data_IF_281216185284
#
_entry.id   IF_281216185284
#
_cell.length_a   1.000
_cell.length_b   1.000
_cell.length_c   1.000
_cell.angle_alpha   90.00
_cell.angle_beta   90.00
_cell.angle_gamma   90.00
#
_symmetry.space_group_name_H-M   'P 1'
#
loop_
_entity.id
_entity.type
_entity.pdbx_description
1 polymer ?
#
# COMPACT_ATOMS: atom_id res chain seq x y z
N UNK A 1 -32.75 75.20 -33.90
CA UNK A 1 -31.26 75.64 -33.77
C UNK A 1 -30.56 74.47 -33.87
N UNK A 2 -29.36 74.61 -34.56
CA UNK A 2 -28.84 73.70 -35.31
C UNK A 2 -27.31 73.10 -34.87
N UNK A 3 -26.76 72.12 -35.18
CA UNK A 3 -25.40 71.59 -35.39
C UNK A 3 -24.81 71.05 -34.23
N UNK A 4 -24.22 70.16 -34.28
CA UNK A 4 -23.07 69.78 -35.33
C UNK A 4 -22.52 68.26 -35.15
N UNK A 5 -21.84 67.97 -36.07
CA UNK A 5 -21.18 66.38 -36.64
C UNK A 5 -19.59 66.82 -35.93
N UNK A 6 -19.40 65.73 -35.62
CA UNK A 6 -17.85 65.54 -35.99
C UNK A 6 -17.09 64.08 -35.15
N UNK A 7 -16.45 63.41 -36.28
CA UNK A 7 -15.93 62.45 -36.37
C UNK A 7 -14.42 62.17 -35.80
N UNK A 8 -14.00 61.45 -35.41
CA UNK A 8 -12.41 60.55 -35.93
C UNK A 8 -12.36 59.63 -34.84
N UNK A 9 -11.82 58.26 -35.41
CA UNK A 9 -11.76 57.10 -35.00
C UNK A 9 -9.60 57.10 -34.49
N UNK A 10 -9.37 55.97 -34.05
CA UNK A 10 -8.36 56.23 -32.60
C UNK A 10 -6.72 55.90 -32.81
N UNK A 11 -5.79 56.20 -32.00
CA UNK A 11 -5.33 56.87 -32.06
C UNK A 11 -4.30 55.39 -31.94
N UNK A 12 -3.53 54.38 -32.61
CA UNK A 12 -2.29 53.25 -32.14
C UNK A 12 -1.14 53.69 -31.22
N UNK A 13 -0.47 53.28 -30.25
CA UNK A 13 0.64 53.42 -29.74
C UNK A 13 1.02 51.87 -29.78
N UNK A 14 2.47 51.29 -30.22
CA UNK A 14 3.25 50.79 -30.52
C UNK A 14 4.63 51.30 -29.75
N UNK A 15 5.24 50.11 -29.39
CA UNK A 15 6.80 50.41 -28.95
C UNK A 15 7.09 50.09 -27.37
N UNK A 16 7.84 49.54 -26.67
CA UNK A 16 8.75 48.49 -27.37
C UNK A 16 9.24 47.69 -26.19
N UNK A 17 10.33 46.87 -26.13
CA UNK A 17 10.77 46.20 -25.30
C UNK A 17 12.21 46.38 -24.12
N UNK A 18 12.10 45.87 -23.26
CA UNK A 18 13.50 45.69 -22.82
C UNK A 18 13.43 44.25 -21.68
N UNK A 19 14.28 43.04 -22.33
CA UNK A 19 15.26 42.15 -20.74
C UNK A 19 16.10 43.48 -20.29
N UNK A 20 16.24 42.57 -18.79
CA UNK A 20 17.38 41.83 -18.93
C UNK A 20 17.12 41.10 -17.95
N UNK A 21 18.16 40.15 -17.18
CA UNK A 21 19.31 39.59 -17.68
C UNK A 21 19.46 37.93 -16.43
N UNK A 22 20.18 37.32 -17.09
CA UNK A 22 20.86 35.85 -16.71
C UNK A 22 21.76 36.18 -15.60
N UNK A 23 21.37 35.19 -14.39
CA UNK A 23 22.92 35.37 -13.93
C UNK A 23 23.25 34.01 -13.61
N UNK A 24 23.97 33.23 -14.22
CA UNK A 24 25.13 32.21 -13.65
C UNK A 24 25.70 32.64 -12.67
N UNK A 25 25.61 31.39 -11.98
CA UNK A 25 26.38 31.45 -10.60
C UNK A 25 27.20 29.90 -10.55
N UNK A 26 28.50 29.78 -11.30
CA UNK A 26 29.47 27.99 -10.86
C UNK A 26 30.43 28.50 -9.58
N UNK A 27 30.51 27.05 -9.21
CA UNK A 27 30.75 27.16 -8.23
C UNK A 27 32.28 27.65 -6.98
N UNK A 28 32.72 27.87 -6.34
CA UNK A 28 34.14 27.93 -5.37
C UNK A 28 34.33 26.70 -4.92
N UNK A 29 35.92 26.43 -5.70
CA UNK A 29 36.63 25.50 -5.39
C UNK A 29 37.64 25.86 -4.03
N UNK A 30 37.66 25.24 -2.98
CA UNK A 30 39.00 24.65 -2.11
C UNK A 30 39.45 23.58 -2.03
N UNK A 31 40.49 23.48 -2.68
CA UNK A 31 41.69 22.02 -2.51
C UNK A 31 41.98 21.75 -1.15
N UNK A 32 42.31 20.37 -0.71
CA UNK A 32 43.74 19.76 -0.35
C UNK A 32 44.28 18.47 -1.03
N UNK A 33 44.78 18.19 -1.38
CA UNK A 33 45.24 17.37 -1.91
C UNK A 33 46.37 16.39 -0.48
N UNK A 34 46.64 15.48 -0.30
CA UNK A 34 47.88 14.19 -0.13
C UNK A 34 47.38 12.92 -0.69
N UNK A 35 48.92 12.60 -1.93
CA UNK A 35 49.23 10.90 -2.31
C UNK A 35 49.86 10.53 -1.35
N UNK A 36 49.72 9.42 -1.00
CA UNK A 36 50.84 8.36 -1.39
C UNK A 36 50.35 6.75 -1.16
N UNK A 37 51.21 6.16 -2.37
CA UNK A 37 51.05 4.77 -2.43
C UNK A 37 52.72 4.36 -2.62
N UNK A 38 52.94 3.27 -2.76
CA UNK A 38 52.83 2.11 -1.99
C UNK A 38 54.30 1.30 -1.46
N UNK A 39 54.52 0.02 -0.57
CA UNK A 39 55.34 -0.80 -0.66
C UNK A 39 55.35 -1.84 -0.94
N UNK A 40 55.90 -2.75 -1.82
CA UNK A 40 55.55 -4.35 -1.94
C UNK A 40 57.24 -4.46 -1.58
N UNK A 41 57.38 -5.98 -0.85
CA UNK A 41 58.22 -6.57 -0.78
C UNK A 41 59.00 -7.64 0.93
N UNK A 42 59.20 -8.67 0.21
CA UNK A 42 59.17 -10.05 -0.11
C UNK A 42 59.81 -11.11 0.25
N UNK A 43 59.79 -12.47 0.55
CA UNK A 43 60.70 -13.58 0.73
C UNK A 43 61.01 -13.60 2.61
N UNK A 44 61.56 -14.90 2.97
CA UNK A 44 62.00 -15.88 2.50
C UNK A 44 61.12 -17.19 2.93
N UNK A 45 61.12 -18.34 2.65
CA UNK A 45 62.16 -19.77 1.89
C UNK A 45 62.57 -20.74 3.11
N UNK A 46 62.73 -21.47 3.32
CA UNK A 46 63.10 -22.83 3.43
C UNK A 46 62.47 -23.71 5.20
N UNK A 47 62.47 -24.66 5.50
CA UNK A 47 63.36 -25.98 4.69
C UNK A 47 62.57 -27.43 4.83
N UNK A 48 62.30 -28.55 4.53
CA UNK A 48 62.20 -29.75 5.07
C UNK A 48 62.43 -30.31 6.52
N UNK A 49 61.84 -31.17 6.55
CA UNK A 49 61.92 -32.78 6.76
C UNK A 49 60.65 -33.76 7.76
N UNK A 50 60.10 -34.11 6.84
CA UNK A 50 59.58 -35.83 6.60
C UNK A 50 58.97 -36.31 8.47
N UNK A 51 57.75 -36.75 8.16
CA UNK A 51 57.40 -38.14 8.86
C UNK A 51 56.20 -38.25 8.91
N UNK A 52 55.69 -39.26 7.54
CA UNK A 52 54.27 -39.97 8.06
C UNK A 52 53.11 -39.77 8.87
N UNK A 53 51.75 -40.22 7.13
CA UNK A 53 51.07 -40.82 8.04
C UNK A 53 50.05 -40.86 6.20
N UNK A 54 49.53 -41.96 6.46
CA UNK A 54 48.26 -41.81 4.89
C UNK A 54 47.17 -41.39 5.68
N UNK A 55 46.26 -40.58 5.05
CA UNK A 55 44.91 -41.02 5.77
C UNK A 55 44.33 -40.01 4.47
N UNK A 56 43.44 -40.79 3.50
CA UNK A 56 42.69 -40.53 2.59
C UNK A 56 41.50 -39.46 3.31
N UNK A 57 41.16 -38.41 2.21
CA UNK A 57 40.33 -37.88 3.23
C UNK A 57 39.38 -37.90 1.95
N UNK A 58 38.26 -39.40 2.18
CA UNK A 58 37.08 -39.28 2.07
C UNK A 58 36.06 -38.07 1.81
N UNK A 59 35.85 -37.40 0.22
CA UNK A 59 34.97 -36.80 -0.06
C UNK A 59 33.35 -37.12 0.76
N UNK A 60 32.87 -36.10 1.61
CA UNK A 60 31.39 -36.74 2.38
C UNK A 60 30.48 -36.15 1.25
N UNK A 61 29.61 -37.28 0.84
CA UNK A 61 28.51 -36.80 -0.18
C UNK A 61 27.87 -35.70 0.46
N UNK A 62 27.97 -34.99 -0.75
CA UNK A 62 26.79 -33.57 -0.96
C UNK A 62 25.02 -34.55 -0.73
N UNK A 63 24.57 -34.38 0.22
CA UNK A 63 23.08 -34.48 0.86
C UNK A 63 21.97 -34.30 -0.43
N UNK A 64 21.54 -35.14 -0.93
CA UNK A 64 20.52 -34.71 -1.97
C UNK A 64 19.38 -33.77 -1.29
N UNK A 65 18.92 -32.81 -2.76
CA UNK A 65 17.95 -31.99 -2.29
C UNK A 65 17.12 -32.13 -1.42
N UNK A 66 16.31 -31.43 -0.72
CA UNK A 66 15.32 -32.46 -0.34
C UNK A 66 14.01 -32.70 -0.38
N UNK A 67 13.43 -33.15 -0.13
CA UNK A 67 12.34 -34.43 -0.91
C UNK A 67 10.98 -32.81 -1.26
N UNK A 68 10.69 -33.13 -1.92
CA UNK A 68 9.62 -32.53 -2.72
C UNK A 68 8.51 -32.37 -1.13
N UNK A 69 8.38 -31.32 -1.09
CA UNK A 69 7.45 -30.86 0.02
C UNK A 69 5.79 -30.95 -0.45
N UNK A 70 5.50 -32.28 -0.51
CA UNK A 70 3.55 -31.82 -0.45
C UNK A 70 3.21 -31.59 0.03
N UNK A 71 2.94 -30.07 -0.81
CA UNK A 71 1.81 -29.21 -0.70
C UNK A 71 0.43 -30.08 -0.67
N UNK A 72 -0.19 -30.03 1.19
CA UNK A 72 -1.46 -30.80 0.81
C UNK A 72 -2.24 -29.95 -0.18
N UNK A 73 -3.45 -30.73 -0.64
CA UNK A 73 -4.37 -30.15 -1.60
C UNK A 73 -5.17 -29.86 -0.90
N UNK A 74 -5.37 -27.97 -0.84
CA UNK A 74 -6.36 -27.89 0.53
C UNK A 74 -7.50 -27.06 -0.64
N UNK A 75 -8.05 -28.44 -0.52
CA UNK A 75 -9.53 -27.99 -1.52
C UNK A 75 -10.49 -28.49 0.05
N UNK A 76 -11.70 -27.64 0.00
CA UNK A 76 -12.76 -27.86 0.59
C UNK A 76 -12.56 -27.28 2.31
N UNK A 77 -12.15 -25.94 2.83
CA UNK A 77 -12.45 -25.25 3.85
C UNK A 77 -13.45 -24.10 3.08
N UNK A 78 -14.53 -23.73 4.30
CA UNK A 78 -15.27 -22.41 3.35
C UNK A 78 -14.35 -21.42 3.40
N UNK A 79 -14.29 -20.25 2.39
CA UNK A 79 -13.18 -19.67 2.15
C UNK A 79 -13.03 -19.02 3.11
N UNK A 80 -14.18 -18.34 3.86
CA UNK A 80 -14.47 -17.09 4.90
C UNK A 80 -15.80 -17.38 5.74
N UNK A 81 -15.57 -17.13 6.95
CA UNK A 81 -16.87 -16.82 7.60
C UNK A 81 -16.99 -15.09 7.88
N UNK A 82 -18.34 -14.67 8.70
CA UNK A 82 -19.31 -13.35 8.71
C UNK A 82 -18.94 -12.60 7.88
N UNK A 83 -18.55 -11.39 7.88
CA UNK A 83 -18.52 -10.38 7.24
C UNK A 83 -17.14 -10.52 6.36
N UNK A 84 -15.92 -10.84 6.27
CA UNK A 84 -15.38 -11.31 5.25
C UNK A 84 -15.44 -11.99 4.08
N UNK A 85 -16.68 -13.12 4.98
CA UNK A 85 -17.13 -14.23 3.47
C UNK A 85 -18.16 -13.77 2.64
N UNK A 86 -19.05 -12.20 3.08
CA UNK A 86 -19.66 -12.30 1.99
C UNK A 86 -19.13 -10.52 0.63
N UNK A 87 -17.85 -10.07 1.59
CA UNK A 87 -17.55 -9.53 0.72
C UNK A 87 -15.95 -10.32 0.13
N UNK A 88 -15.83 -11.09 -0.04
CA UNK A 88 -14.55 -11.70 -0.68
C UNK A 88 -15.06 -12.13 -2.37
N UNK A 89 -14.39 -11.74 -3.12
CA UNK A 89 -14.54 -11.66 -4.64
C UNK A 89 -14.70 -13.12 -4.46
N UNK A 90 -16.17 -13.58 -5.52
CA UNK A 90 -16.59 -15.11 -5.66
C UNK A 90 -15.47 -15.69 -6.65
N UNK A 91 -15.36 -16.68 -7.26
CA UNK A 91 -14.79 -17.74 -7.62
C UNK A 91 -15.25 -17.30 -9.50
N UNK A 92 -16.37 -16.88 -9.60
CA UNK A 92 -16.67 -16.13 -11.17
C UNK A 92 -17.44 -15.51 -10.76
N UNK A 93 -17.41 -14.42 -11.68
CA UNK A 93 -18.37 -12.74 -10.97
C UNK A 93 -17.80 -12.23 -12.54
N UNK A 94 -19.28 -10.94 -12.66
CA UNK A 94 -19.06 -10.31 -13.71
C UNK A 94 -18.95 -8.73 -12.90
N UNK A 95 -17.73 -8.06 -13.07
CA UNK A 95 -17.48 -6.73 -12.08
C UNK A 95 -18.47 -5.89 -11.96
N UNK A 96 -19.35 -5.74 -13.22
CA UNK A 96 -20.64 -5.11 -13.07
C UNK A 96 -21.73 -5.38 -12.48
N UNK A 97 -21.96 -6.69 -12.07
CA UNK A 97 -22.76 -7.24 -11.73
C UNK A 97 -22.47 -7.11 -9.63
N UNK A 98 -21.27 -7.16 -9.57
CA UNK A 98 -20.83 -7.15 -8.06
C UNK A 98 -21.66 -5.81 -7.40
N UNK A 99 -21.90 -5.78 -6.16
CA UNK A 99 -22.97 -4.73 -5.61
C UNK A 99 -21.91 -3.69 -5.73
N UNK A 100 -22.41 -2.24 -5.97
CA UNK A 100 -21.98 -0.59 -5.65
C UNK A 100 -22.90 -0.73 -4.21
N UNK A 101 -23.77 -0.95 -3.70
CA UNK A 101 -24.99 -0.46 -2.56
C UNK A 101 -24.87 -1.28 -1.73
N UNK A 102 -25.11 -0.73 -0.28
CA UNK A 102 -24.98 -2.07 0.94
C UNK A 102 -24.89 -3.36 0.83
N UNK A 103 -24.58 -4.18 1.51
CA UNK A 103 -25.22 -5.44 1.52
C UNK A 103 -25.95 -5.54 2.63
N UNK A 104 -26.98 -7.04 2.27
CA UNK A 104 -27.78 -6.90 3.54
C UNK A 104 -27.03 -7.30 4.44
N UNK A 105 -27.55 -7.57 6.12
CA UNK A 105 -26.25 -7.79 7.54
C UNK A 105 -25.36 -6.23 7.53
N UNK A 106 -25.46 -5.42 6.59
CA UNK A 106 -24.88 -4.42 7.30
C UNK A 106 -25.65 -3.26 8.10
N UNK A 107 -25.06 -2.16 8.36
CA UNK A 107 -25.87 -0.86 8.73
C UNK A 107 -26.95 -0.73 8.62
N UNK A 108 -28.36 -0.16 8.56
CA UNK A 108 -29.43 0.60 8.12
C UNK A 108 -28.95 1.45 7.42
N UNK A 109 -28.56 2.54 8.12
CA UNK A 109 -28.39 3.44 7.68
C UNK A 109 -26.88 4.62 7.90
N UNK A 110 -26.74 5.84 7.75
CA UNK A 110 -25.40 6.41 7.91
C UNK A 110 -25.69 6.39 9.69
N UNK A 111 -26.50 6.90 10.42
CA UNK A 111 -26.21 6.88 12.03
C UNK A 111 -26.23 5.37 12.29
N UNK A 112 -26.90 4.39 12.32
CA UNK A 112 -26.32 3.05 12.45
C UNK A 112 -24.87 2.68 12.25
N UNK A 113 -24.25 2.84 11.16
CA UNK A 113 -23.07 2.44 10.93
C UNK A 113 -22.10 3.47 11.57
N UNK A 114 -22.29 5.17 11.56
CA UNK A 114 -21.55 6.04 12.60
C UNK A 114 -21.44 4.72 14.02
N UNK A 115 -22.61 4.82 14.65
CA UNK A 115 -22.90 4.52 16.13
C UNK A 115 -21.96 3.10 15.83
N UNK A 116 -22.07 2.39 15.28
CA UNK A 116 -21.01 0.84 14.93
C UNK A 116 -19.78 1.11 15.08
N UNK A 117 -19.24 1.84 13.82
CA UNK A 117 -17.82 2.28 14.28
C UNK A 117 -17.18 3.22 15.59
N UNK A 118 -18.15 4.13 15.99
CA UNK A 118 -18.01 4.23 17.19
C UNK A 118 -17.44 2.76 18.68
N UNK A 119 -18.72 2.53 18.31
CA UNK A 119 -18.46 1.21 19.01
C UNK A 119 -17.04 0.12 18.77
N UNK A 120 -16.57 0.07 17.65
CA UNK A 120 -15.69 -0.83 17.52
C UNK A 120 -14.28 -0.17 17.60
N UNK A 121 -13.95 1.34 17.66
CA UNK A 121 -12.75 1.77 18.21
C UNK A 121 -11.76 1.35 19.14
N UNK A 122 -12.60 1.54 20.46
CA UNK A 122 -11.95 0.71 21.67
C UNK A 122 -11.22 -0.48 20.96
N UNK A 123 -11.83 -1.52 20.39
CA UNK A 123 -11.69 -3.14 20.50
C UNK A 123 -10.59 -3.15 19.43
N UNK A 124 -10.49 -2.05 18.16
CA UNK A 124 -9.31 -2.34 17.08
C UNK A 124 -8.43 -1.51 18.11
N UNK A 125 -8.41 -0.28 18.90
CA UNK A 125 -7.25 0.77 19.50
C UNK A 125 -6.88 -1.05 20.40
N UNK A 126 -6.87 -1.32 21.50
CA UNK A 126 -6.61 -2.45 22.10
C UNK A 126 -5.83 -3.65 21.70
N UNK A 127 -6.36 -4.01 19.66
CA UNK A 127 -6.01 -5.11 19.31
C UNK A 127 -4.93 -4.83 18.55
N UNK A 128 -5.00 -3.83 17.69
CA UNK A 128 -3.70 -2.70 17.61
C UNK A 128 -2.66 -2.77 18.19
N UNK A 129 -2.88 -2.48 19.59
CA UNK A 129 -1.91 -2.43 20.88
C UNK A 129 -1.14 -3.55 20.68
N UNK A 130 -2.30 -4.96 21.06
CA UNK A 130 -1.43 -6.47 21.73
C UNK A 130 -0.39 -6.51 20.15
N UNK A 131 -1.12 -6.29 18.86
CA UNK A 131 -0.05 -6.25 17.91
C UNK A 131 1.28 -5.45 18.19
N UNK A 132 1.44 -4.41 18.39
CA UNK A 132 2.42 -3.66 18.64
C UNK A 132 2.99 -4.72 20.19
N UNK A 133 2.55 -4.74 20.92
CA UNK A 133 3.06 -5.70 22.07
C UNK A 133 3.63 -6.86 22.34
N UNK A 134 3.35 -7.84 21.34
CA UNK A 134 3.22 -9.02 20.84
C UNK A 134 5.17 -8.96 20.36
N UNK A 135 5.04 -7.74 18.94
CA UNK A 135 6.03 -7.44 18.31
C UNK A 135 7.56 -7.48 19.14
N UNK A 136 7.37 -6.10 20.89
CA UNK A 136 8.56 -6.36 21.41
C UNK A 136 9.17 -7.26 21.98
N UNK A 137 8.01 -8.57 22.20
CA UNK A 137 8.51 -9.69 22.55
C UNK A 137 8.67 -10.55 21.08
N UNK A 138 9.19 -10.34 20.32
CA UNK A 138 9.59 -11.06 18.98
C UNK A 138 8.79 -11.61 17.74
N UNK A 139 7.34 -11.40 18.15
CA UNK A 139 6.33 -11.64 17.29
C UNK A 139 6.62 -11.04 15.78
N UNK A 140 6.80 -11.66 14.40
CA UNK A 140 6.80 -11.45 13.67
C UNK A 140 5.55 -10.89 12.57
N UNK A 141 4.50 -10.94 13.60
CA UNK A 141 3.06 -10.32 12.72
C UNK A 141 2.74 -9.02 12.60
N UNK A 142 1.97 -8.76 11.75
CA UNK A 142 1.84 -7.58 11.00
C UNK A 142 0.78 -7.29 10.16
N UNK A 143 0.04 -6.17 9.73
CA UNK A 143 -1.15 -6.25 9.08
C UNK A 143 -0.79 -5.37 7.74
N UNK A 144 -1.16 -5.69 6.59
CA UNK A 144 -0.92 -4.78 5.44
C UNK A 144 -2.26 -4.67 4.66
N UNK A 145 -3.01 -2.89 5.43
CA UNK A 145 -4.44 -2.98 4.49
C UNK A 145 -4.47 -2.22 2.97
N UNK A 146 -4.54 -2.75 2.11
CA UNK A 146 -4.58 -2.02 0.51
C UNK A 146 -6.04 -1.58 0.24
N UNK A 147 -6.30 -0.42 -0.17
CA UNK A 147 -6.96 0.44 -0.70
C UNK A 147 -6.56 0.66 -2.27
N UNK A 148 -7.64 0.00 -3.11
CA UNK A 148 -7.55 0.28 -4.22
C UNK A 148 -9.62 0.19 -4.83
N UNK A 149 -9.58 1.29 -5.78
CA UNK A 149 -10.77 1.09 -6.56
C UNK A 149 -10.23 2.38 -7.56
N UNK A 150 -11.32 3.07 -8.06
CA UNK A 150 -11.48 4.53 -9.16
C UNK A 150 -11.54 5.69 -8.34
N UNK A 151 -10.81 6.91 -8.87
CA UNK A 151 -10.98 7.86 -8.48
C UNK A 151 -12.68 8.63 -7.98
N UNK A 152 -12.42 8.92 -6.48
CA UNK A 152 -13.72 9.15 -5.89
C UNK A 152 -14.37 7.76 -5.36
N UNK A 153 -13.67 6.95 -5.32
CA UNK A 153 -14.06 5.63 -4.55
C UNK A 153 -14.14 6.16 -3.12
N UNK A 154 -13.35 7.06 -1.96
CA UNK A 154 -12.87 7.44 -1.48
C UNK A 154 -12.25 6.45 -0.67
N UNK A 155 -10.85 6.25 -1.02
CA UNK A 155 -9.82 5.84 -0.10
C UNK A 155 -9.18 6.63 0.69
N UNK A 156 -9.29 8.53 0.63
CA UNK A 156 -8.96 8.85 1.54
C UNK A 156 -9.88 9.06 2.94
N UNK A 157 -11.38 8.85 2.63
CA UNK A 157 -12.44 8.53 3.83
C UNK A 157 -12.49 7.72 4.44
N UNK A 158 -11.67 6.28 3.73
CA UNK A 158 -11.44 4.89 4.48
C UNK A 158 -10.80 5.36 5.59
N UNK A 159 -9.05 5.59 4.99
CA UNK A 159 -7.92 6.37 5.87
C UNK A 159 -8.81 7.55 7.06
N UNK A 160 -9.56 8.29 6.73
CA UNK A 160 -9.97 9.33 7.84
C UNK A 160 -10.52 8.44 9.01
N UNK A 161 -11.34 7.69 8.35
CA UNK A 161 -12.77 7.62 9.16
C UNK A 161 -12.35 5.94 10.22
N UNK A 162 -11.79 5.38 9.13
CA UNK A 162 -10.95 4.08 9.80
C UNK A 162 -9.73 3.85 10.53
N UNK A 163 -8.76 4.71 9.43
CA UNK A 163 -7.46 4.67 10.36
C UNK A 163 -7.31 5.73 11.12
N UNK A 164 -8.27 6.53 11.61
CA UNK A 164 -8.24 7.84 12.49
C UNK A 164 -9.06 6.73 13.83
N UNK A 165 -9.18 5.28 13.75
CA UNK A 165 -9.60 4.82 15.17
C UNK A 165 -8.57 4.26 15.60
N UNK A 166 -7.06 4.35 15.26
CA UNK A 166 -6.05 3.33 15.87
C UNK A 166 -5.31 4.33 16.23
N UNK A 167 -4.23 4.41 16.74
CA UNK A 167 -3.21 4.94 17.00
C UNK A 167 -1.99 5.08 16.08
N UNK A 168 -2.24 6.79 15.88
CA UNK A 168 -1.14 7.63 14.84
C UNK A 168 0.06 6.87 14.65
N UNK A 169 0.63 6.18 15.95
CA UNK A 169 2.35 6.21 15.99
C UNK A 169 2.65 4.71 15.60
N UNK A 170 1.47 4.06 15.77
CA UNK A 170 1.15 2.50 15.39
C UNK A 170 1.02 2.09 13.90
N UNK A 171 0.55 2.96 13.02
CA UNK A 171 0.34 3.06 11.72
C UNK A 171 1.20 3.23 10.81
N UNK A 172 1.22 3.11 9.90
CA UNK A 172 2.52 3.10 8.63
C UNK A 172 1.62 3.50 7.65
N UNK A 173 0.90 4.86 6.64
CA UNK A 173 0.48 5.37 5.97
C UNK A 173 1.54 5.18 4.96
N UNK A 174 0.92 4.90 3.96
CA UNK A 174 1.79 4.88 2.33
C UNK A 174 0.87 5.52 1.13
N UNK A 175 1.20 6.41 0.55
CA UNK A 175 0.42 6.81 -0.52
C UNK A 175 1.20 6.97 -2.04
N UNK A 176 0.52 5.82 -2.65
CA UNK A 176 1.32 5.95 -3.74
C UNK A 176 0.70 7.28 -5.03
N UNK A 177 1.97 7.76 -5.97
CA UNK A 177 1.32 8.52 -6.82
C UNK A 177 2.01 8.11 -8.42
N UNK A 178 2.00 9.00 -9.34
CA UNK A 178 2.98 8.64 -10.03
C UNK A 178 4.18 8.56 -10.01
N UNK A 179 5.03 7.32 -10.35
CA UNK A 179 6.31 7.07 -10.19
C UNK A 179 7.60 8.06 -10.16
N UNK A 180 8.43 8.29 -9.23
CA UNK A 180 9.16 9.35 -9.91
C UNK A 180 10.84 8.59 -10.78
N UNK A 181 11.80 9.27 -11.33
CA UNK A 181 12.54 9.21 -11.96
C UNK A 181 13.27 7.84 -11.34
N UNK A 182 13.96 8.37 -10.21
CA UNK A 182 14.41 7.24 -9.59
C UNK A 182 13.63 5.85 -9.13
N UNK A 183 12.26 5.78 -9.23
CA UNK A 183 11.33 4.66 -8.85
C UNK A 183 11.45 3.68 -10.04
N UNK A 184 11.33 4.50 -11.56
CA UNK A 184 11.27 3.78 -12.80
C UNK A 184 12.50 3.22 -13.00
N UNK A 185 13.81 3.39 -12.65
CA UNK A 185 15.38 3.54 -12.36
C UNK A 185 15.43 1.63 -12.01
N UNK A 186 14.33 1.92 -11.27
CA UNK A 186 14.68 -0.13 -10.27
C UNK A 186 13.06 -0.57 -10.98
N UNK A 187 13.12 -2.09 -10.39
CA UNK A 187 11.60 -2.96 -10.82
C UNK A 187 10.72 -2.08 -9.62
N UNK A 188 9.09 -2.27 -10.55
CA UNK A 188 8.31 -1.56 -9.78
C UNK A 188 7.78 -2.24 -8.22
N UNK A 189 8.21 -3.10 -8.10
CA UNK A 189 7.72 -3.57 -6.34
C UNK A 189 8.92 -2.94 -5.43
N UNK A 190 10.10 -2.43 -6.19
CA UNK A 190 10.80 -1.76 -4.77
C UNK A 190 10.43 -0.96 -3.99
N UNK A 191 10.14 0.19 -4.99
CA UNK A 191 9.00 1.34 -3.69
C UNK A 191 8.09 0.95 -3.35
N UNK A 192 7.29 -0.27 -3.54
CA UNK A 192 6.26 -0.67 -2.51
C UNK A 192 6.79 -1.72 -1.48
N UNK A 193 7.77 -2.26 -1.74
CA UNK A 193 8.40 -3.11 -0.35
C UNK A 193 9.02 -1.99 0.33
N UNK A 194 9.66 -1.27 0.07
CA UNK A 194 10.44 -0.03 0.85
C UNK A 194 9.50 0.46 2.18
N UNK A 195 8.02 0.20 1.67
CA UNK A 195 7.07 0.94 2.45
C UNK A 195 5.89 -0.34 3.39
N UNK A 196 6.38 -1.42 3.20
CA UNK A 196 5.65 -2.71 4.03
C UNK A 196 6.03 -2.24 5.50
N UNK A 197 5.09 -2.70 6.28
CA UNK A 197 5.11 -1.87 7.54
C UNK A 197 6.06 -2.99 8.26
N UNK A 198 6.71 -2.72 9.34
CA UNK A 198 7.37 -3.37 10.39
C UNK A 198 6.67 -4.55 11.05
N UNK A 199 7.34 -5.24 11.78
CA UNK A 199 6.09 -6.10 12.52
C UNK A 199 6.28 -5.01 13.55
N UNK A 200 4.55 -6.03 14.10
CA UNK A 200 3.84 -4.86 15.07
C UNK A 200 3.07 -3.95 14.77
N UNK A 201 3.22 -3.95 13.79
CA UNK A 201 2.54 -2.62 12.64
C UNK A 201 1.02 -2.74 11.86
N UNK A 202 0.32 -1.91 11.47
CA UNK A 202 -0.64 -1.79 10.64
C UNK A 202 -0.15 -0.87 9.80
N UNK A 203 0.11 -1.30 8.41
CA UNK A 203 0.62 -0.72 7.39
C UNK A 203 -0.80 -0.31 6.15
N UNK A 204 -0.94 0.86 5.79
CA UNK A 204 -1.98 1.32 4.81
C UNK A 204 -2.06 1.98 3.57
N UNK A 205 -1.97 1.32 2.49
CA UNK A 205 -1.76 1.41 1.43
C UNK A 205 -2.63 2.15 0.66
N UNK A 206 -2.14 3.44 0.14
CA UNK A 206 -3.36 4.47 -0.41
C UNK A 206 -3.33 3.94 -1.87
N UNK A 207 -3.79 3.82 -2.72
CA UNK A 207 -2.77 2.48 -4.32
C UNK A 207 -1.87 1.95 -3.69
N UNK A 208 -1.43 1.23 -4.47
CA UNK A 208 -0.21 0.04 -4.14
C UNK A 208 0.47 -0.41 -5.74
N UNK A 209 0.92 -1.53 -5.49
CA UNK A 209 1.69 -2.42 -6.54
C UNK A 209 0.67 -2.52 -7.70
N UNK A 210 -0.83 -3.11 -7.77
CA UNK A 210 -1.72 -2.71 -8.87
C UNK A 210 -2.18 -1.82 -9.51
N UNK A 211 -1.39 -0.68 -9.33
CA UNK A 211 -1.38 0.89 -10.37
C UNK A 211 -0.85 -0.01 -11.40
N UNK A 212 0.44 -0.99 -11.18
CA UNK A 212 1.70 -1.24 -12.34
C UNK A 212 0.91 -2.49 -13.14
N UNK A 213 -0.20 -2.72 -13.27
CA UNK A 213 -1.40 -3.81 -14.10
C UNK A 213 -2.82 -3.20 -13.94
N UNK A 214 -2.66 -1.71 -13.67
CA UNK A 214 -4.39 -0.72 -13.88
C UNK A 214 -4.37 0.64 -14.74
N UNK A 215 -3.59 1.15 -14.26
CA UNK A 215 -3.12 2.96 -15.01
C UNK A 215 -2.37 1.92 -16.28
N UNK A 216 -1.20 1.29 -16.34
CA UNK A 216 0.00 1.24 -16.88
C UNK A 216 -0.75 0.16 -17.82
N UNK A 217 -1.90 -0.49 -18.20
CA UNK A 217 -2.12 -1.44 -19.06
C UNK A 217 -3.36 -0.26 -19.59
N UNK A 218 -4.49 -0.05 -18.90
CA UNK A 218 -5.31 0.94 -19.43
C UNK A 218 -4.57 2.16 -20.54
N UNK A 219 -3.60 2.64 -20.24
CA UNK A 219 -2.38 3.58 -21.20
C UNK A 219 -1.40 3.06 -21.88
N UNK A 220 -1.40 1.50 -22.01
CA UNK A 220 -0.29 0.92 -22.68
C UNK A 220 0.85 1.57 -22.36
N UNK A 221 1.08 2.27 -21.15
CA UNK A 221 2.60 3.00 -20.63
C UNK A 221 4.16 1.82 -20.69
N UNK A 222 3.74 0.61 -20.63
CA UNK A 222 4.21 -0.39 -21.02
C UNK A 222 3.55 -1.71 -22.15
N UNK A 223 4.73 -2.85 -23.07
CA UNK A 223 3.79 -3.47 -23.57
C UNK A 223 3.19 -4.75 -22.85
N UNK A 224 2.29 -5.22 -23.05
CA UNK A 224 1.31 -6.06 -22.47
C UNK A 224 2.45 -7.23 -22.32
N UNK A 225 3.28 -7.87 -23.17
CA UNK A 225 4.17 -8.28 -22.69
C UNK A 225 4.65 -8.32 -21.30
N UNK A 226 5.04 -6.78 -21.18
CA UNK A 226 5.45 -6.66 -20.02
C UNK A 226 4.43 -6.86 -18.14
N UNK A 227 3.27 -5.77 -18.42
CA UNK A 227 2.56 -5.28 -17.04
C UNK A 227 2.05 -7.15 -17.21
N UNK A 228 1.54 -8.25 -18.47
CA UNK A 228 0.51 -9.36 -17.73
C UNK A 228 2.06 -10.06 -16.77
N UNK A 229 2.60 -10.03 -17.56
CA UNK A 229 3.78 -10.71 -16.12
C UNK A 229 3.65 -10.40 -14.61
N UNK A 230 3.54 -9.34 -14.23
CA UNK A 230 3.31 -8.94 -12.94
C UNK A 230 2.48 -8.65 -12.30
N UNK A 231 1.41 -9.69 -13.09
CA UNK A 231 -0.21 -10.80 -12.16
C UNK A 231 0.98 -11.63 -11.15
N UNK A 232 2.05 -12.50 -11.65
CA UNK A 232 2.35 -13.44 -11.33
C UNK A 232 3.62 -12.59 -10.40
N UNK A 233 4.29 -11.86 -10.45
CA UNK A 233 5.47 -11.01 -9.17
C UNK A 233 4.36 -10.34 -8.22
N UNK A 234 3.10 -10.21 -8.65
CA UNK A 234 2.63 -9.28 -7.42
C UNK A 234 2.24 -10.62 -6.61
N UNK A 235 1.68 -11.87 -7.09
CA UNK A 235 1.41 -12.75 -6.08
C UNK A 235 2.49 -13.44 -5.53
N UNK A 236 3.41 -13.71 -6.21
CA UNK A 236 5.13 -14.10 -5.41
C UNK A 236 4.99 -12.76 -4.68
N UNK A 237 5.30 -11.63 -4.46
CA UNK A 237 5.85 -10.97 -3.11
C UNK A 237 4.33 -10.89 -2.58
N UNK A 238 3.33 -11.29 -2.76
CA UNK A 238 1.82 -11.52 -1.62
C UNK A 238 2.36 -12.26 -0.71
N UNK A 239 2.94 -13.62 -1.46
CA UNK A 239 2.99 -14.84 -0.64
C UNK A 239 4.27 -14.54 -0.06
N UNK A 240 5.36 -14.13 -0.45
CA UNK A 240 6.78 -13.84 0.18
C UNK A 240 6.05 -12.91 1.70
N UNK A 241 5.20 -11.71 1.37
CA UNK A 241 4.91 -11.45 2.55
C UNK A 241 4.00 -11.88 3.71
N UNK A 242 3.38 -13.04 2.94
CA UNK A 242 2.42 -13.87 3.94
C UNK A 242 3.22 -14.69 4.74
N UNK A 243 3.95 -15.44 4.32
CA UNK A 243 5.02 -16.09 4.89
C UNK A 243 6.41 -15.50 5.81
N UNK A 244 6.38 -14.23 5.66
CA UNK A 244 7.00 -13.10 6.77
C UNK A 244 6.03 -12.42 7.82
N UNK A 245 5.04 -13.18 7.94
CA UNK A 245 4.17 -12.75 8.94
C UNK A 245 2.90 -11.71 8.44
N UNK A 246 2.86 -11.16 7.63
CA UNK A 246 1.92 -10.32 7.16
C UNK A 246 0.39 -10.98 6.52
N UNK A 247 -0.79 -10.33 7.39
CA UNK A 247 -1.97 -10.53 7.14
C UNK A 247 -2.11 -9.08 6.01
N UNK A 248 -2.51 -9.45 4.89
CA UNK A 248 -3.17 -8.58 3.50
C UNK A 248 -4.74 -8.46 3.59
N UNK A 249 -5.21 -7.77 3.70
CA UNK A 249 -6.60 -7.04 3.50
C UNK A 249 -6.85 -6.12 2.31
N UNK A 250 -6.87 -6.76 1.46
CA UNK A 250 -7.06 -6.18 0.00
C UNK A 250 -8.22 -6.23 -0.17
N UNK A 251 -8.46 -4.04 -0.20
CA UNK A 251 -9.71 -3.96 -0.53
C UNK A 251 -10.49 -2.62 -1.79
N UNK A 252 -11.16 -3.62 -2.63
CA UNK A 252 -11.46 -2.65 -3.83
C UNK A 252 -12.96 -1.95 -3.81
N UNK A 253 -12.38 -0.80 -3.68
CA UNK A 253 -13.39 -0.13 -3.12
C UNK A 253 -14.50 0.36 -4.31
N UNK A 254 -15.40 -0.39 -4.75
CA UNK A 254 -16.31 -0.37 -5.96
C UNK A 254 -17.99 0.82 -5.79
N UNK A 255 -17.58 1.40 -7.02
CA UNK A 255 -18.41 2.33 -6.83
C UNK A 255 -18.83 2.17 -8.50
N UNK A 256 -20.36 2.75 -8.62
CA UNK A 256 -20.90 2.75 -10.15
C UNK A 256 -20.57 4.14 -10.67
N UNK A 257 -20.72 4.46 -12.03
CA UNK A 257 -20.11 4.85 -13.31
C UNK A 257 -21.01 6.43 -12.58
N UNK A 258 -21.93 6.16 -12.03
CA UNK A 258 -23.10 7.14 -11.81
C UNK A 258 -22.81 8.01 -10.25
N UNK A 259 -22.69 7.26 -9.33
CA UNK A 259 -21.86 7.87 -8.36
C UNK A 259 -20.37 8.38 -8.32
N UNK A 260 -19.83 8.20 -9.55
CA UNK A 260 -18.45 8.72 -9.72
C UNK A 260 -18.71 10.14 -10.22
N UNK A 261 -19.48 10.20 -11.44
CA UNK A 261 -20.36 11.61 -11.66
C UNK A 261 -20.84 12.40 -10.47
N UNK A 262 -21.41 12.04 -9.70
CA UNK A 262 -22.05 12.99 -8.71
C UNK A 262 -20.89 13.35 -7.98
N UNK A 263 -20.20 12.26 -7.63
CA UNK A 263 -19.16 13.12 -6.70
C UNK A 263 -17.99 13.82 -7.13
N UNK A 264 -17.93 13.97 -9.03
CA UNK A 264 -16.70 14.78 -9.67
C UNK A 264 -17.82 15.98 -9.62
N UNK A 265 -19.04 16.26 -9.71
CA UNK A 265 -19.85 17.45 -10.12
C UNK A 265 -19.92 18.15 -8.43
N UNK A 266 -20.13 16.97 -7.37
CA UNK A 266 -20.66 17.91 -5.93
C UNK A 266 -18.68 18.32 -5.90
N UNK A 267 -17.99 18.06 -6.46
CA UNK A 267 -16.60 18.96 -6.36
C UNK A 267 -15.96 20.35 -6.70
N UNK A 268 -17.20 20.48 -7.73
CA UNK A 268 -16.93 21.64 -8.77
C UNK A 268 -17.94 22.71 -8.17
N UNK A 269 -19.06 21.62 -7.30
CA UNK A 269 -20.08 22.81 -6.64
C UNK A 269 -19.56 23.19 -5.37
N UNK A 270 -18.07 23.02 -4.45
CA UNK A 270 -17.92 23.46 -3.62
C UNK A 270 -16.39 23.98 -3.81
N UNK A 271 -16.32 25.02 -2.88
CA UNK A 271 -15.02 25.37 -3.28
C UNK A 271 -14.01 25.02 -2.15
N UNK A 272 -14.51 24.62 -1.52
CA UNK A 272 -13.21 24.10 -0.76
C UNK A 272 -12.99 22.34 -1.30
N UNK A 273 -13.36 22.56 -2.08
CA UNK A 273 -12.93 20.88 -2.52
C UNK A 273 -12.50 21.45 -3.91
N UNK A 274 -12.33 21.97 -4.34
CA UNK A 274 -11.86 22.71 -6.08
C UNK A 274 -10.01 21.87 -5.92
N UNK A 275 -9.44 21.76 -4.80
CA UNK A 275 -7.75 21.32 -4.46
C UNK A 275 -7.68 19.82 -4.67
N UNK A 276 -8.92 19.38 -4.59
CA UNK A 276 -9.21 18.11 -4.71
C UNK A 276 -9.70 17.34 -6.40
N UNK A 277 -10.22 18.37 -7.18
CA UNK A 277 -10.33 17.94 -8.55
C UNK A 277 -9.11 18.27 -9.14
N UNK A 278 -8.74 17.08 -9.98
CA UNK A 278 -7.98 17.24 -11.15
C UNK A 278 -8.92 17.26 -12.72
N UNK A 279 -8.59 17.72 -13.32
CA UNK A 279 -9.46 17.80 -14.93
C UNK A 279 -9.09 16.23 -15.64
N UNK A 280 -8.09 15.70 -14.95
CA UNK A 280 -7.36 14.20 -15.21
C UNK A 280 -8.92 13.29 -14.87
N UNK A 281 -8.48 13.54 -13.56
CA UNK A 281 -10.33 12.53 -13.31
C UNK A 281 -11.55 12.06 -13.89
N UNK A 282 -11.48 13.29 -15.18
CA UNK A 282 -12.85 13.68 -15.82
C UNK A 282 -12.08 12.65 -17.12
N UNK A 283 -10.78 12.60 -17.39
CA UNK A 283 -10.06 12.12 -18.59
C UNK A 283 -10.29 10.70 -18.64
N UNK A 284 -9.47 10.13 -17.22
CA UNK A 284 -9.35 8.75 -16.95
C UNK A 284 -11.14 8.51 -16.74
N UNK A 285 -12.22 9.01 -16.37
CA UNK A 285 -13.87 8.13 -16.59
C UNK A 285 -13.74 8.49 -17.71
N UNK A 286 -13.09 8.71 -18.95
CA UNK A 286 -13.47 7.98 -19.99
C UNK A 286 -13.43 6.46 -20.22
N UNK A 287 -12.19 6.31 -19.87
CA UNK A 287 -11.92 4.75 -19.61
C UNK A 287 -12.54 3.80 -18.90
N UNK A 288 -13.56 4.27 -18.62
CA UNK A 288 -13.84 3.42 -17.09
C UNK A 288 -13.94 1.98 -17.49
N UNK A 289 -14.70 1.44 -18.57
CA UNK A 289 -14.79 0.26 -19.09
C UNK A 289 -13.13 -0.69 -19.10
N UNK A 290 -12.53 -0.02 -19.82
CA UNK A 290 -11.03 -0.20 -19.68
C UNK A 290 -10.90 -0.72 -18.12
N UNK A 291 -10.92 0.32 -17.31
CA UNK A 291 -10.53 0.11 -15.97
C UNK A 291 -11.21 -0.97 -15.01
N UNK A 292 -12.64 -0.95 -15.45
CA UNK A 292 -13.63 -1.79 -15.33
C UNK A 292 -13.32 -3.31 -15.42
N UNK A 293 -12.24 -3.79 -16.74
CA UNK A 293 -11.45 -4.83 -17.41
C UNK A 293 -10.36 -5.19 -16.20
N UNK A 294 -9.58 -4.29 -16.57
CA UNK A 294 -8.62 -4.06 -15.32
C UNK A 294 -8.41 -4.60 -14.24
N UNK A 295 -9.60 -4.17 -13.14
CA UNK A 295 -9.72 -4.55 -12.09
C UNK A 295 -10.56 -5.78 -12.14
N UNK A 296 -11.24 -6.63 -13.13
CA UNK A 296 -11.91 -7.77 -13.28
C UNK A 296 -10.27 -8.55 -13.53
N UNK A 297 -9.15 -8.23 -14.32
CA UNK A 297 -8.83 -9.42 -14.08
C UNK A 297 -7.42 -9.04 -12.67
N UNK A 298 -7.08 -7.87 -12.26
CA UNK A 298 -6.73 -7.86 -10.88
C UNK A 298 -7.39 -8.83 -9.76
N UNK A 299 -8.32 -8.65 -9.39
CA UNK A 299 -9.15 -9.68 -8.65
C UNK A 299 -9.35 -10.49 -8.93
N UNK A 300 -9.43 -11.41 -10.71
CA UNK A 300 -9.55 -13.01 -10.48
C UNK A 300 -7.90 -13.02 -10.53
N UNK A 301 -7.02 -12.53 -10.84
CA UNK A 301 -5.42 -13.25 -10.99
C UNK A 301 -4.79 -13.05 -9.72
N UNK A 302 -5.42 -12.40 -8.76
CA UNK A 302 -5.11 -11.83 -7.54
C UNK A 302 -5.55 -12.23 -5.76
N UNK A 303 -6.49 -12.50 -6.64
CA UNK A 303 -7.42 -13.25 -5.09
C UNK A 303 -6.81 -14.67 -4.80
N UNK A 304 -6.10 -14.83 -3.91
CA UNK A 304 -5.47 -15.87 -3.64
C UNK A 304 -6.15 -16.18 -2.00
N UNK A 305 -6.15 -17.75 -2.13
CA UNK A 305 -6.59 -18.40 -0.26
C UNK A 305 -5.58 -17.83 0.60
N UNK A 306 -4.12 -17.14 1.02
CA UNK A 306 -3.61 -16.50 1.56
C UNK A 306 -3.26 -14.65 1.16
N UNK A 307 -3.85 -14.82 0.56
CA UNK A 307 -4.38 -12.72 0.34
C UNK A 307 -5.58 -12.85 -0.70
N UNK A 308 -6.91 -12.82 -0.14
CA UNK A 308 -8.17 -12.26 -1.01
C UNK A 308 -8.08 -10.89 -1.13
N UNK A 309 -9.11 -10.91 -1.87
CA UNK A 309 -9.05 -9.62 -2.56
C UNK A 309 -11.00 -9.39 -1.73
N UNK A 310 -11.31 -8.41 -1.24
CA UNK A 310 -12.57 -8.14 -0.97
C UNK A 310 -13.14 -6.99 -1.95
N UNK A 311 -14.45 -6.83 -2.16
CA UNK A 311 -14.95 -5.68 -2.90
C UNK A 311 -16.26 -5.47 -2.09
N UNK A 312 -15.57 -4.24 -1.59
CA UNK A 312 -16.35 -3.34 -0.73
C UNK A 312 -17.30 -2.17 -1.64
N UNK A 313 -18.88 -2.53 -1.15
CA UNK A 313 -19.27 -1.58 -1.81
C UNK A 313 -19.89 -0.39 -1.29
N UNK A 314 -18.94 0.87 -2.27
CA UNK A 314 -18.73 1.68 -2.09
C UNK A 314 -19.65 3.42 -2.16
N UNK A 315 -20.53 3.18 -3.01
CA UNK A 315 -21.53 4.05 -3.32
C UNK A 315 -22.16 4.69 -2.25
N UNK A 316 -22.13 4.24 -0.67
CA UNK A 316 -22.75 4.34 0.28
C UNK A 316 -21.36 5.07 1.16
N UNK A 317 -20.68 6.35 1.30
CA UNK A 317 -19.66 6.66 2.04
C UNK A 317 -19.64 5.83 3.54
N UNK A 318 -20.81 5.76 4.38
CA UNK A 318 -20.56 5.27 5.43
C UNK A 318 -20.99 3.76 5.89
N UNK A 319 -21.18 3.39 4.40
CA UNK A 319 -21.46 1.90 4.39
C UNK A 319 -19.66 1.32 4.34
N UNK A 320 -19.28 1.91 3.15
CA UNK A 320 -18.08 1.34 3.01
C UNK A 320 -17.10 1.44 4.40
N UNK A 321 -16.92 2.61 4.73
CA UNK A 321 -16.26 3.19 6.22
C UNK A 321 -16.38 2.22 7.28
N UNK A 322 -17.57 1.76 7.82
CA UNK A 322 -17.96 0.91 8.05
C UNK A 322 -17.31 -0.66 8.02
N UNK A 323 -18.04 -0.85 6.62
CA UNK A 323 -17.50 -2.39 6.02
C UNK A 323 -15.40 -2.71 6.27
N UNK A 324 -14.99 -1.49 5.76
CA UNK A 324 -13.66 -1.32 5.95
C UNK A 324 -12.89 -1.66 7.29
N UNK A 325 -13.52 -1.08 8.31
CA UNK A 325 -13.35 -0.92 9.59
C UNK A 325 -13.97 -2.36 10.19
N UNK A 326 -14.90 -3.27 9.86
CA UNK A 326 -15.39 -4.05 10.41
C UNK A 326 -14.67 -5.34 9.70
N UNK A 327 -14.63 -5.50 8.63
CA UNK A 327 -13.16 -6.41 8.23
C UNK A 327 -11.71 -6.32 8.41
N UNK A 328 -11.66 -5.27 8.97
CA UNK A 328 -9.95 -5.22 9.84
C UNK A 328 -10.33 -5.55 11.40
N UNK A 329 -11.14 -5.34 12.06
CA UNK A 329 -11.59 -5.64 13.33
C UNK A 329 -11.60 -7.53 12.99
N UNK A 330 -12.61 -7.90 11.99
CA UNK A 330 -12.60 -9.12 12.00
C UNK A 330 -11.17 -10.15 11.68
N UNK A 331 -10.64 -9.34 11.12
CA UNK A 331 -8.85 -9.99 10.79
C UNK A 331 -8.12 -9.88 11.63
N UNK A 332 -8.05 -8.60 12.40
CA UNK A 332 -7.29 -8.95 13.53
C UNK A 332 -7.71 -9.64 14.57
N UNK A 333 -9.08 -9.83 15.25
CA UNK A 333 -9.32 -10.77 16.00
C UNK A 333 -9.28 -12.07 15.10
N UNK A 334 -8.76 -12.37 14.70
CA UNK A 334 -8.86 -13.71 13.76
C UNK A 334 -7.01 -13.94 14.25
N UNK A 335 -6.25 -13.21 14.49
CA UNK A 335 -5.06 -12.81 15.30
C UNK A 335 -4.60 -13.48 16.59
N UNK A 336 -5.55 -13.87 17.34
CA UNK A 336 -5.88 -14.52 19.22
C UNK A 336 -4.34 -13.15 19.52
N UNK A 337 -4.61 -11.95 19.46
CA UNK A 337 -3.55 -11.36 19.83
C UNK A 337 -3.76 -11.06 21.46
N UNK A 338 -2.76 -10.64 22.10
CA UNK A 338 -2.42 -10.72 23.99
C UNK A 338 -0.76 -10.17 24.12
N UNK A 339 -1.52 -9.25 25.21
CA UNK A 339 -0.28 -8.95 25.91
C UNK A 339 0.74 -9.31 25.99
N UNK A 340 2.30 -9.76 25.75
CA UNK A 340 3.36 -10.87 25.76
C UNK A 340 3.32 -10.55 27.99
N UNK A 341 3.66 -12.02 28.50
CA UNK A 341 4.10 -11.82 29.56
C UNK A 341 5.29 -11.05 30.19
N UNK A 342 5.32 -10.59 31.46
CA UNK A 342 6.45 -10.00 31.56
C UNK A 342 8.16 -10.81 31.76
N UNK A 343 9.37 -9.93 31.15
CA UNK A 343 10.38 -10.77 30.79
C UNK A 343 11.23 -10.09 32.52
N UNK A 344 10.78 -9.62 33.33
CA UNK A 344 11.30 -9.11 34.72
C UNK A 344 9.87 -10.12 35.99
N UNK A 345 10.83 -9.99 37.12
CA UNK A 345 10.19 -10.13 38.43
C UNK A 345 9.41 -9.05 38.78
N UNK A 346 7.82 -9.11 38.79
CA UNK A 346 7.44 -7.90 39.17
C UNK A 346 7.39 -7.26 40.39
N UNK A 347 7.64 -8.09 41.75
CA UNK A 347 7.35 -8.21 42.67
C UNK A 347 8.87 -6.95 43.34
N UNK A 348 9.96 -7.71 42.49
CA UNK A 348 11.03 -6.95 42.65
C UNK A 348 10.99 -5.73 42.62
N UNK A 349 10.53 -5.53 40.94
CA UNK A 349 10.55 -4.34 40.10
C UNK A 349 9.73 -2.78 40.80
N UNK A 350 8.67 -3.41 41.89
CA UNK A 350 7.53 -3.27 42.33
C UNK A 350 8.34 -2.52 43.94
N UNK A 351 9.44 -3.39 44.60
CA UNK A 351 9.65 -3.19 45.59
C UNK A 351 10.62 -2.00 45.68
N UNK A 352 11.78 -2.48 44.13
CA UNK A 352 12.65 -1.33 43.99
C UNK A 352 11.88 0.36 43.21
N UNK A 353 11.02 0.11 43.09
CA UNK A 353 10.45 1.68 43.30
C UNK A 353 9.80 2.54 44.36
N UNK A 354 9.39 1.52 45.58
CA UNK A 354 9.05 1.75 46.46
C UNK A 354 9.96 2.39 47.33
N UNK A 355 11.68 2.18 47.30
CA UNK A 355 12.28 2.08 48.07
C UNK A 355 13.11 3.44 46.94
N UNK A 356 12.60 4.12 46.13
CA UNK A 356 13.14 5.08 45.68
C UNK A 356 12.32 6.02 45.65
N UNK A 357 11.85 6.46 46.80
CA UNK A 357 10.54 7.07 47.38
C UNK A 357 11.61 7.64 48.90
#
# INVERSE_FOLDING_TARGET
MPNNRSSKQPAKSAKAAAKPASKTRKPASKTAAAKTAPAKRASSAGSSSRSTRKAAVASKPISPPPAKVEIPELVDQPRFTGLAASLATPSDFELSELPTEPLPGGPKNKKHAVKQLEKMGPALATMQEQLFAEATAGSKRRVLLLLQGMDTAGKDGVIKHVVGLLNPGAVRLASFKAPTAEELEHDFLWRIRRQVPAAGQIGVFNRSQYEDVLIVRVHDLVPKTVWSKRYAQINAFERELARQGTVLIKCFLHISKKVQAQRLLARLDDPTKYWKFNPADVDERGYWDEYQQAYSDVLRRTSTVGSPWYVIPSDKKWYRNWAVAALLSEKLSQLDLSYPPADFDIAEQKQRILDSE
#
